data_IF_317865286511
#
_entry.id   IF_317865286511
#
_cell.length_a   1.000
_cell.length_b   1.000
_cell.length_c   1.000
_cell.angle_alpha   90.00
_cell.angle_beta   90.00
_cell.angle_gamma   90.00
#
_symmetry.space_group_name_H-M   'P 1'
#
loop_
_entity.id
_entity.type
_entity.pdbx_description
1 polymer ?
#
# COMPACT_ATOMS: atom_id res chain seq x y z
N UNK A 1 5.31 -0.98 20.00
CA UNK A 1 4.33 -1.83 20.62
C UNK A 1 4.03 -2.94 20.04
N UNK A 2 4.66 -4.23 20.71
CA UNK A 2 4.69 -5.50 19.69
C UNK A 2 3.44 -5.46 20.07
N UNK A 3 2.54 -6.29 19.14
CA UNK A 3 0.76 -6.59 19.15
C UNK A 3 1.43 -8.58 18.91
N UNK A 4 0.94 -8.99 20.38
CA UNK A 4 1.42 -10.97 19.70
C UNK A 4 0.45 -11.25 19.11
N UNK A 5 1.13 -11.51 18.26
CA UNK A 5 0.68 -12.81 17.03
C UNK A 5 0.02 -13.62 17.84
N UNK A 6 -1.27 -13.50 17.72
CA UNK A 6 -2.52 -14.60 18.19
C UNK A 6 -2.07 -15.70 16.99
N UNK A 7 -1.81 -17.14 16.76
CA UNK A 7 -2.06 -18.32 16.25
C UNK A 7 -3.14 -18.96 16.63
N UNK A 8 -3.89 -19.19 15.92
CA UNK A 8 -4.84 -20.84 16.14
C UNK A 8 -4.10 -22.13 15.59
N UNK A 9 -3.93 -23.04 16.31
CA UNK A 9 -3.20 -24.03 15.72
C UNK A 9 -4.51 -24.62 15.25
N UNK A 10 -4.26 -25.38 13.88
CA UNK A 10 -4.88 -26.31 13.15
C UNK A 10 -5.43 -27.27 13.96
N UNK A 11 -5.05 -27.95 15.02
CA UNK A 11 -5.18 -28.91 16.04
C UNK A 11 -6.85 -28.36 16.22
N UNK A 12 -7.20 -27.06 16.75
CA UNK A 12 -8.20 -26.19 17.49
C UNK A 12 -9.30 -25.59 16.07
N UNK A 13 -8.60 -25.57 14.80
CA UNK A 13 -9.75 -25.15 13.96
C UNK A 13 -9.62 -25.64 12.35
N UNK A 14 -10.39 -26.88 12.79
CA UNK A 14 -10.73 -28.23 12.01
C UNK A 14 -9.52 -28.29 10.23
N UNK A 15 -8.49 -28.26 10.75
CA UNK A 15 -7.10 -28.33 10.23
C UNK A 15 -6.52 -27.50 9.16
N UNK A 16 -7.04 -25.92 9.16
CA UNK A 16 -6.28 -24.97 8.85
C UNK A 16 -5.65 -24.20 9.92
N UNK A 17 -4.71 -23.34 10.03
CA UNK A 17 -3.71 -23.22 10.98
C UNK A 17 -4.55 -21.30 10.54
N UNK A 18 -4.96 -20.71 11.50
CA UNK A 18 -5.09 -19.53 11.82
C UNK A 18 -4.21 -18.01 12.06
N UNK A 19 -4.03 -17.12 11.52
CA UNK A 19 -3.88 -15.77 12.03
C UNK A 19 -4.61 -15.01 12.29
N UNK A 20 -4.82 -14.45 13.62
CA UNK A 20 -5.72 -13.35 13.94
C UNK A 20 -5.08 -12.04 14.35
N UNK A 21 -5.67 -11.31 13.80
CA UNK A 21 -5.21 -9.89 13.37
C UNK A 21 -6.21 -8.90 14.15
N UNK A 22 -6.16 -8.18 14.70
CA UNK A 22 -7.01 -6.98 15.23
C UNK A 22 -8.09 -6.41 13.98
N UNK A 23 -9.45 -5.95 14.46
CA UNK A 23 -10.01 -5.69 13.26
C UNK A 23 -9.53 -4.17 12.82
N UNK A 24 -9.29 -3.50 14.05
CA UNK A 24 -8.95 -2.03 13.71
C UNK A 24 -7.12 -1.77 12.97
N UNK A 25 -6.58 -3.01 13.50
CA UNK A 25 -5.08 -3.32 12.44
C UNK A 25 -5.20 -3.78 10.98
N UNK A 26 -6.43 -4.50 11.02
CA UNK A 26 -6.89 -5.37 10.01
C UNK A 26 -7.08 -3.58 8.64
N UNK A 27 -8.09 -2.81 9.28
CA UNK A 27 -8.92 -1.81 8.60
C UNK A 27 -7.26 -0.85 8.21
N UNK A 28 -7.11 -0.24 9.26
CA UNK A 28 -5.66 0.35 8.77
C UNK A 28 -4.68 -0.43 7.85
N UNK A 29 -4.49 -1.57 7.76
CA UNK A 29 -3.59 -2.14 6.27
C UNK A 29 -4.56 -2.05 4.85
N UNK A 30 -5.66 -2.04 5.30
CA UNK A 30 -6.81 -2.05 3.75
C UNK A 30 -6.52 -0.97 3.05
N UNK A 31 -6.97 0.14 4.61
CA UNK A 31 -6.53 1.90 3.89
C UNK A 31 -5.42 1.91 3.25
N UNK A 32 -4.22 1.51 4.06
CA UNK A 32 -2.85 2.17 3.38
C UNK A 32 -2.66 0.87 2.00
N UNK A 33 -3.20 0.02 2.30
CA UNK A 33 -3.14 -0.74 1.10
C UNK A 33 -3.90 -0.03 -0.26
N UNK A 34 -4.95 0.76 -0.04
CA UNK A 34 -5.68 1.14 -1.11
C UNK A 34 -5.00 2.41 -1.51
N UNK A 35 -4.51 3.01 -0.37
CA UNK A 35 -3.36 4.58 -1.00
C UNK A 35 -1.88 4.43 -1.55
N UNK A 36 -1.20 2.91 -1.36
CA UNK A 36 -0.43 2.59 -2.04
C UNK A 36 -0.98 2.23 -3.52
N UNK A 37 -2.01 1.38 -3.66
CA UNK A 37 -2.82 0.95 -4.99
C UNK A 37 -2.54 1.99 -6.15
N UNK A 38 -3.51 3.10 -5.53
CA UNK A 38 -4.10 4.62 -5.84
C UNK A 38 -2.24 5.16 -5.99
N UNK A 39 -1.10 5.55 -5.40
CA UNK A 39 -0.03 6.12 -5.79
C UNK A 39 0.75 5.11 -6.98
N UNK A 40 1.16 3.66 -6.84
CA UNK A 40 0.95 3.10 -8.01
C UNK A 40 0.71 3.05 -9.28
N UNK A 41 -0.90 3.27 -9.26
CA UNK A 41 -1.68 3.93 -10.45
C UNK A 41 -1.22 4.99 -10.89
N UNK A 42 -0.68 5.92 -10.31
CA UNK A 42 -0.53 7.54 -10.91
C UNK A 42 0.57 7.43 -11.04
N UNK A 43 2.03 7.00 -10.75
CA UNK A 43 2.73 6.46 -11.14
C UNK A 43 3.12 5.83 -12.56
N UNK A 44 2.35 4.81 -12.32
CA UNK A 44 2.06 4.28 -13.92
C UNK A 44 1.67 4.94 -15.09
N UNK A 45 0.70 5.52 -14.78
CA UNK A 45 -0.07 6.93 -15.21
C UNK A 45 0.80 7.80 -15.81
N UNK A 46 1.81 8.32 -15.10
CA UNK A 46 2.79 9.41 -14.94
C UNK A 46 4.02 8.75 -16.28
N UNK A 47 4.18 7.37 -16.08
CA UNK A 47 5.38 7.07 -16.49
C UNK A 47 4.80 7.00 -18.16
N UNK A 48 3.46 6.51 -18.26
CA UNK A 48 2.67 6.11 -19.70
C UNK A 48 2.90 7.19 -20.36
N UNK A 49 2.17 8.65 -20.17
CA UNK A 49 2.14 9.82 -20.67
C UNK A 49 3.81 10.53 -20.69
N UNK A 50 4.79 10.45 -20.06
CA UNK A 50 5.66 11.02 -20.50
C UNK A 50 6.56 9.94 -21.37
N UNK A 51 6.72 8.94 -21.34
CA UNK A 51 7.22 7.95 -22.33
C UNK A 51 6.41 8.35 -24.04
N UNK A 52 4.95 8.99 -23.84
CA UNK A 52 3.91 9.33 -24.88
C UNK A 52 4.66 11.10 -25.44
N UNK A 53 5.54 11.44 -24.65
CA UNK A 53 6.09 12.53 -24.62
C UNK A 53 4.46 13.60 -24.98
N UNK A 54 3.54 12.95 -23.64
CA UNK A 54 2.16 14.20 -23.38
C UNK A 54 2.71 14.78 -22.46
N UNK A 55 3.62 14.20 -21.56
CA UNK A 55 3.98 14.89 -20.29
C UNK A 55 4.64 16.25 -20.46
N UNK A 56 5.18 17.79 -20.13
CA UNK A 56 5.39 19.26 -20.59
C UNK A 56 6.17 19.10 -19.08
N UNK A 57 7.38 18.72 -19.06
CA UNK A 57 8.02 19.07 -17.89
C UNK A 57 8.35 20.31 -17.58
N UNK A 58 7.90 20.84 -16.72
CA UNK A 58 7.75 22.24 -16.13
C UNK A 58 9.04 22.52 -15.12
N UNK A 59 9.95 22.29 -15.63
CA UNK A 59 10.94 23.14 -14.44
C UNK A 59 10.14 24.33 -13.82
N UNK A 60 10.46 23.72 -12.26
CA UNK A 60 9.95 25.02 -11.22
C UNK A 60 11.31 26.27 -11.52
N UNK A 61 10.80 27.57 -11.43
CA UNK A 61 11.54 28.38 -11.83
C UNK A 61 12.09 29.18 -10.45
N UNK A 62 12.36 28.34 -9.60
CA UNK A 62 12.34 28.55 -8.16
C UNK A 62 13.96 28.24 -7.81
N UNK A 63 14.98 29.34 -8.66
CA UNK A 63 16.54 29.34 -8.44
C UNK A 63 16.59 29.85 -7.13
N UNK A 64 16.80 28.59 -6.05
CA UNK A 64 17.48 28.83 -4.53
C UNK A 64 18.82 29.86 -4.56
N UNK A 65 18.21 31.20 -4.15
CA UNK A 65 19.09 32.04 -4.07
C UNK A 65 19.48 32.27 -2.73
#
# INVERSE_FOLDING_TARGET
MDTPIIIIPSKLSKGEELVVVRRRDFDIFQNWRQEVKDALAKIGRGRKEYRAQKTISVLSPRVFR
#
